data_IF_350266122622
#
_entry.id   IF_350266122622
#
_cell.length_a   1.000
_cell.length_b   1.000
_cell.length_c   1.000
_cell.angle_alpha   90.00
_cell.angle_beta   90.00
_cell.angle_gamma   90.00
#
_symmetry.space_group_name_H-M   'P 1'
#
loop_
_entity.id
_entity.type
_entity.pdbx_description
1 polymer ?
#
# COMPACT_ATOMS: atom_id res chain seq x y z
N UNK A 1 -13.48 7.36 -7.29
CA UNK A 1 -13.87 7.64 -6.71
C UNK A 1 -12.31 7.76 -6.30
N UNK A 2 -11.79 7.85 -6.95
CA UNK A 2 -9.95 8.09 -6.46
C UNK A 2 -9.42 7.95 -4.70
N UNK A 3 -10.71 7.24 -3.97
CA UNK A 3 -10.31 7.28 -2.61
C UNK A 3 -8.86 6.93 -2.38
N UNK A 4 -8.87 5.37 -3.15
CA UNK A 4 -7.87 4.85 -2.94
C UNK A 4 -6.06 5.50 -3.50
N UNK A 5 -6.18 6.04 -4.35
CA UNK A 5 -5.48 6.84 -5.39
C UNK A 5 -4.41 7.94 -4.60
N UNK A 6 -3.62 7.83 -4.47
CA UNK A 6 -2.46 9.06 -4.20
C UNK A 6 -1.03 8.67 -3.63
N UNK A 7 -0.80 9.30 -2.71
CA UNK A 7 0.56 8.90 -1.70
C UNK A 7 0.82 8.75 -0.02
N UNK A 8 1.05 7.30 0.03
CA UNK A 8 1.27 6.89 1.14
C UNK A 8 2.69 6.98 1.36
N UNK A 9 2.64 6.60 2.68
CA UNK A 9 4.10 6.24 3.77
C UNK A 9 3.79 5.00 3.99
N UNK A 10 4.98 4.02 3.61
CA UNK A 10 4.87 2.66 4.57
C UNK A 10 5.31 3.18 5.85
N UNK A 11 5.04 2.39 7.35
CA UNK A 11 5.45 2.56 8.46
C UNK A 11 6.68 3.05 8.55
N UNK A 12 7.77 1.44 7.98
CA UNK A 12 9.29 1.72 8.22
C UNK A 12 9.60 3.28 7.33
N UNK A 13 9.03 3.99 6.64
CA UNK A 13 9.46 5.24 5.97
C UNK A 13 9.75 5.35 4.58
N UNK A 14 9.65 4.23 3.70
CA UNK A 14 9.45 4.77 2.51
C UNK A 14 8.10 5.08 1.67
N UNK A 15 8.17 5.79 0.59
CA UNK A 15 7.14 6.71 0.17
C UNK A 15 6.36 5.51 -1.36
N UNK A 16 5.44 6.28 -1.41
CA UNK A 16 4.63 4.86 -2.31
C UNK A 16 3.81 5.75 -2.96
N UNK A 17 3.23 5.10 -4.39
CA UNK A 17 2.18 6.07 -4.79
C UNK A 17 1.00 4.68 -5.16
N UNK A 18 -0.43 5.05 -4.79
CA UNK A 18 -1.46 3.69 -5.69
C UNK A 18 -1.67 4.67 -5.97
N UNK A 19 -1.90 3.59 -7.52
CA UNK A 19 -2.36 4.35 -8.62
C UNK A 19 -3.95 3.54 -9.01
N UNK A 20 -4.16 2.45 -8.80
CA UNK A 20 -5.40 1.07 -8.87
C UNK A 20 -5.45 0.39 -8.09
N UNK A 21 -6.81 -0.11 -7.82
CA UNK A 21 -7.06 -1.47 -7.42
C UNK A 21 -7.71 -2.46 -8.85
N UNK A 22 -6.52 -3.42 -8.45
CA UNK A 22 -6.54 -4.40 -9.55
C UNK A 22 -7.05 -5.56 -9.48
N UNK A 23 -7.72 -6.56 -9.94
CA UNK A 23 -8.05 -8.09 -9.48
C UNK A 23 -6.78 -8.82 -10.14
N UNK A 24 -7.11 -9.93 -9.39
CA UNK A 24 -5.96 -11.12 -8.97
C UNK A 24 -6.66 -11.95 -10.22
N UNK A 25 -6.18 -12.42 -11.36
CA UNK A 25 -6.87 -13.14 -12.33
C UNK A 25 -7.36 -14.81 -12.16
N UNK A 26 -6.52 -14.58 -10.94
CA UNK A 26 -6.82 -16.42 -10.46
C UNK A 26 -7.58 -16.55 -9.01
N UNK A 27 -7.06 -15.62 -8.40
CA UNK A 27 -8.09 -15.95 -7.31
C UNK A 27 -8.94 -15.09 -7.07
N UNK A 28 -9.29 -13.77 -7.68
CA UNK A 28 -10.52 -12.84 -8.21
C UNK A 28 -9.73 -12.09 -6.79
N UNK A 29 -8.99 -11.55 -5.92
CA UNK A 29 -8.58 -10.61 -4.70
C UNK A 29 -8.42 -9.21 -5.69
N UNK A 30 -9.15 -8.28 -4.70
CA UNK A 30 -8.49 -6.86 -5.12
C UNK A 30 -7.49 -7.09 -4.43
N UNK A 31 -6.38 -6.10 -5.55
CA UNK A 31 -5.06 -6.15 -5.43
C UNK A 31 -4.75 -4.85 -5.97
N UNK A 32 -4.03 -3.44 -4.83
CA UNK A 32 -3.74 -2.89 -5.24
C UNK A 32 -2.29 -2.66 -5.83
N UNK A 33 -2.26 -1.76 -6.63
CA UNK A 33 -1.18 -1.93 -7.24
C UNK A 33 -0.54 -0.49 -7.57
N UNK A 34 0.99 -0.35 -6.85
CA UNK A 34 1.37 0.96 -6.30
C UNK A 34 3.22 1.35 -6.52
N UNK A 35 3.77 2.25 -7.12
CA UNK A 35 4.63 2.58 -7.62
C UNK A 35 5.56 2.77 -6.52
N UNK A 36 6.76 2.59 -6.25
CA UNK A 36 7.96 3.25 -5.18
C UNK A 36 8.49 4.54 -5.97
N UNK A 37 8.42 5.38 -4.84
CA UNK A 37 8.58 6.82 -5.25
C UNK A 37 10.41 6.83 -4.61
N UNK A 38 10.80 5.83 -4.36
CA UNK A 38 12.33 5.67 -4.37
C UNK A 38 12.98 4.88 -5.95
N UNK A 39 14.50 4.77 -5.88
CA UNK A 39 15.03 3.48 -6.27
C UNK A 39 14.58 3.65 -7.88
N UNK A 40 14.04 2.66 -8.81
CA UNK A 40 13.78 2.52 -9.84
C UNK A 40 12.37 3.10 -10.53
N UNK A 41 11.67 3.28 -9.09
CA UNK A 41 10.50 3.79 -9.10
C UNK A 41 9.35 2.19 -9.73
N UNK A 42 9.78 1.58 -9.13
CA UNK A 42 9.39 0.09 -9.71
C UNK A 42 7.40 0.29 -8.87
N UNK A 43 6.87 -0.94 -10.27
CA UNK A 43 5.38 -1.10 -9.63
C UNK A 43 5.57 -2.16 -8.66
N UNK A 44 4.48 -2.29 -7.97
CA UNK A 44 4.38 -3.73 -7.36
C UNK A 44 2.65 -4.03 -7.10
N UNK A 45 2.87 -4.62 -6.47
CA UNK A 45 0.88 -5.24 -6.28
C UNK A 45 1.45 -5.97 -4.77
N UNK A 46 0.12 -5.79 -4.45
CA UNK A 46 -0.09 -6.33 -2.79
C UNK A 46 -1.15 -6.47 -2.79
N UNK A 47 -2.08 -7.61 -2.28
CA UNK A 47 -3.52 -7.76 -1.99
C UNK A 47 -4.14 -6.51 -1.16
N UNK A 48 -5.37 -6.23 -1.37
CA UNK A 48 -5.87 -5.00 -0.47
C UNK A 48 -5.52 -5.41 0.63
N UNK A 49 -6.29 -6.33 1.72
CA UNK A 49 -6.66 -6.33 2.65
C UNK A 49 -4.91 -6.49 3.45
N UNK A 50 -4.07 -6.83 2.93
CA UNK A 50 -2.55 -6.62 3.34
C UNK A 50 -2.07 -5.21 3.24
N UNK A 51 -2.62 -4.34 1.97
CA UNK A 51 -1.91 -2.99 1.79
C UNK A 51 -2.36 -2.07 3.19
N UNK A 52 -3.82 -2.23 3.57
CA UNK A 52 -4.49 -1.46 4.11
C UNK A 52 -4.48 -2.33 5.91
N UNK A 53 -3.98 -3.28 6.04
CA UNK A 53 -3.90 -4.07 7.15
C UNK A 53 -2.72 -2.75 8.38
N UNK A 54 -3.09 -3.21 9.73
CA UNK A 54 -1.93 -2.48 10.55
C UNK A 54 -0.51 -3.50 10.76
N UNK A 55 -0.14 -2.94 11.59
CA UNK A 55 1.56 -3.71 12.29
C UNK A 55 1.33 -3.24 13.99
N UNK A 56 1.59 -4.22 14.35
CA UNK A 56 2.04 -4.18 15.50
C UNK A 56 3.38 -3.63 16.01
N UNK A 57 4.03 -2.91 16.49
CA UNK A 57 5.59 -2.47 16.31
C UNK A 57 6.30 -3.15 17.74
N UNK A 58 7.42 -3.12 18.31
CA UNK A 58 8.04 -3.87 19.00
C UNK A 58 7.63 -3.70 20.34
N UNK A 59 7.42 -1.75 20.75
CA UNK A 59 6.87 -1.89 21.74
C UNK A 59 5.10 -1.39 22.02
N UNK A 60 4.61 -2.64 21.10
CA UNK A 60 3.38 -2.78 21.41
C UNK A 60 2.24 -2.12 20.66
N UNK A 61 2.71 -0.87 20.12
CA UNK A 61 1.83 0.37 19.30
C UNK A 61 1.44 -0.36 18.31
N UNK A 62 0.15 0.12 17.73
CA UNK A 62 -0.42 -0.44 16.11
C UNK A 62 -0.25 0.73 15.42
N UNK A 63 0.46 0.55 14.17
CA UNK A 63 0.07 1.34 13.07
C UNK A 63 -0.46 1.10 12.02
N UNK A 64 -0.51 1.91 10.83
CA UNK A 64 -1.55 1.55 9.92
C UNK A 64 -0.03 0.84 8.55
N UNK A 65 0.15 -0.34 8.41
CA UNK A 65 1.71 -0.49 7.70
C UNK A 65 1.20 0.60 6.16
N UNK A 66 0.39 0.76 5.56
CA UNK A 66 0.76 2.33 5.10
C UNK A 66 -0.25 3.46 5.23
N UNK A 67 0.30 4.70 5.26
CA UNK A 67 -0.39 5.28 5.82
C UNK A 67 -0.66 6.67 4.39
N UNK A 68 -1.90 6.89 4.65
CA UNK A 68 -2.15 7.93 2.99
C UNK A 68 -1.76 9.41 3.60
N UNK A 69 -1.06 10.30 2.56
CA UNK A 69 -0.37 11.41 2.59
C UNK A 69 -1.56 12.61 2.25
N UNK A 70 -1.89 11.94 1.24
CA UNK A 70 -2.91 12.96 0.80
C UNK A 70 -4.00 12.41 -0.57
#
# INVERSE_FOLDING_TARGET
MGVFSGRYRHYKGKEYEVLMIARHSETLEDMVVYRALYGDHDLWTRPKAMFFDSVTLPDGQKRLRFEKLE
#
